data_IF_710900045055
#
_entry.id   IF_710900045055
#
_cell.length_a   1.000
_cell.length_b   1.000
_cell.length_c   1.000
_cell.angle_alpha   90.00
_cell.angle_beta   90.00
_cell.angle_gamma   90.00
#
_symmetry.space_group_name_H-M   'P 1'
#
loop_
_entity.id
_entity.type
_entity.pdbx_description
1 polymer ?
2 non-polymer ?
3 non-polymer ?
4 non-polymer ?
5 non-polymer ?
6 water ?
#
# COMPACT_ATOMS: atom_id res chain seq x y z
N UNK A 1 21.14 -2.02 -19.10
CA UNK A 1 19.83 -2.43 -18.49
C UNK A 1 19.99 -2.85 -17.04
N UNK A 2 20.87 -3.81 -16.80
CA UNK A 2 21.28 -4.12 -15.44
C UNK A 2 21.80 -2.84 -14.78
N UNK A 3 22.60 -2.09 -15.51
CA UNK A 3 23.13 -0.82 -15.01
C UNK A 3 22.04 0.20 -14.78
N UNK A 4 21.10 0.31 -15.72
CA UNK A 4 19.97 1.22 -15.56
C UNK A 4 19.15 0.87 -14.34
N UNK A 5 18.87 -0.42 -14.17
CA UNK A 5 18.08 -0.88 -13.05
C UNK A 5 18.81 -0.56 -11.74
N UNK A 6 20.09 -0.90 -11.65
CA UNK A 6 20.91 -0.61 -10.48
C UNK A 6 20.87 0.88 -10.13
N UNK A 7 20.88 1.72 -11.16
CA UNK A 7 20.80 3.16 -10.97
C UNK A 7 19.46 3.62 -10.36
N UNK A 8 18.35 3.10 -10.85
CA UNK A 8 17.04 3.40 -10.23
C UNK A 8 17.02 2.94 -8.78
N UNK A 9 17.63 1.78 -8.53
CA UNK A 9 17.62 1.19 -7.19
C UNK A 9 18.52 1.88 -6.19
N UNK A 10 19.35 2.82 -6.64
CA UNK A 10 20.05 3.72 -5.71
C UNK A 10 19.04 4.47 -4.83
N UNK A 11 17.83 4.67 -5.35
CA UNK A 11 16.77 5.37 -4.63
C UNK A 11 15.85 4.45 -3.81
N UNK A 12 16.28 3.22 -3.56
CA UNK A 12 15.44 2.23 -2.88
C UNK A 12 14.91 2.74 -1.55
N UNK A 13 15.74 3.44 -0.81
CA UNK A 13 15.36 3.92 0.53
C UNK A 13 14.76 5.32 0.54
N UNK A 14 14.42 5.82 -0.65
CA UNK A 14 13.95 7.20 -0.82
C UNK A 14 12.51 7.30 -1.34
N UNK A 15 11.73 8.17 -0.71
CA UNK A 15 10.43 8.56 -1.20
C UNK A 15 10.61 8.96 -2.66
N UNK A 16 9.72 8.52 -3.53
CA UNK A 16 9.83 8.88 -4.95
C UNK A 16 10.98 8.21 -5.70
N UNK A 17 11.31 7.00 -5.30
CA UNK A 17 11.93 6.07 -6.21
C UNK A 17 11.03 6.04 -7.45
N UNK A 18 11.60 5.93 -8.64
CA UNK A 18 10.76 5.87 -9.83
C UNK A 18 10.43 4.43 -10.16
N UNK A 19 9.33 3.95 -9.59
CA UNK A 19 8.93 2.55 -9.79
C UNK A 19 8.53 2.27 -11.24
N UNK A 20 8.06 3.29 -11.96
CA UNK A 20 7.77 3.16 -13.39
C UNK A 20 9.03 2.74 -14.17
N UNK A 21 10.13 3.44 -13.94
CA UNK A 21 11.42 3.04 -14.51
C UNK A 21 11.86 1.64 -14.07
N UNK A 22 11.65 1.31 -12.79
CA UNK A 22 11.99 -0.03 -12.28
C UNK A 22 11.26 -1.10 -13.07
N UNK A 23 9.98 -0.86 -13.32
CA UNK A 23 9.18 -1.80 -14.10
C UNK A 23 9.72 -1.94 -15.53
N UNK A 24 10.12 -0.83 -16.13
CA UNK A 24 10.74 -0.88 -17.44
C UNK A 24 12.01 -1.71 -17.50
N UNK A 25 12.89 -1.56 -16.53
CA UNK A 25 14.22 -2.20 -16.58
C UNK A 25 14.26 -3.60 -15.98
N UNK A 26 13.12 -4.09 -15.50
CA UNK A 26 13.04 -5.39 -14.86
C UNK A 26 12.08 -6.27 -15.63
N UNK A 27 11.91 -5.92 -16.91
CA UNK A 27 10.92 -6.53 -17.79
C UNK A 27 9.56 -6.68 -17.16
N UNK A 28 9.09 -5.57 -16.59
CA UNK A 28 7.75 -5.48 -16.06
C UNK A 28 7.47 -6.47 -14.92
N UNK A 29 8.47 -6.63 -14.06
CA UNK A 29 8.33 -7.39 -12.81
C UNK A 29 8.69 -6.50 -11.62
N UNK A 30 8.06 -5.32 -11.51
CA UNK A 30 8.45 -4.39 -10.47
C UNK A 30 8.25 -4.93 -9.05
N UNK A 31 7.24 -5.76 -8.83
CA UNK A 31 6.95 -6.21 -7.47
C UNK A 31 8.03 -7.20 -7.04
N UNK A 32 8.34 -8.16 -7.91
CA UNK A 32 9.40 -9.11 -7.62
C UNK A 32 10.74 -8.40 -7.45
N UNK A 33 11.00 -7.43 -8.31
CA UNK A 33 12.27 -6.71 -8.28
C UNK A 33 12.43 -5.96 -6.96
N UNK A 34 11.43 -5.17 -6.63
CA UNK A 34 11.55 -4.25 -5.50
C UNK A 34 11.50 -5.00 -4.18
N UNK A 35 10.66 -6.02 -4.11
CA UNK A 35 10.62 -6.88 -2.93
C UNK A 35 11.94 -7.57 -2.65
N UNK A 36 12.57 -8.11 -3.70
CA UNK A 36 13.88 -8.72 -3.53
C UNK A 36 14.88 -7.68 -3.06
N UNK A 37 14.86 -6.49 -3.67
CA UNK A 37 15.77 -5.45 -3.27
C UNK A 37 15.53 -5.05 -1.82
N UNK A 38 14.27 -4.94 -1.42
CA UNK A 38 13.96 -4.49 -0.05
C UNK A 38 14.43 -5.54 0.95
N UNK A 39 14.12 -6.80 0.67
CA UNK A 39 14.48 -7.87 1.58
C UNK A 39 15.99 -8.03 1.68
N UNK A 40 16.71 -7.85 0.58
CA UNK A 40 18.17 -7.86 0.62
C UNK A 40 18.67 -6.71 1.48
N UNK A 41 18.06 -5.54 1.29
CA UNK A 41 18.50 -4.30 1.94
C UNK A 41 18.31 -4.33 3.46
N UNK A 42 17.19 -4.87 3.90
CA UNK A 42 16.91 -5.01 5.33
C UNK A 42 17.40 -6.34 5.92
N UNK A 43 18.03 -7.18 5.11
CA UNK A 43 18.56 -8.48 5.56
C UNK A 43 17.50 -9.44 6.04
N UNK A 44 16.30 -9.35 5.47
CA UNK A 44 15.17 -10.14 5.93
C UNK A 44 15.26 -11.60 5.56
N UNK A 45 15.91 -11.88 4.43
CA UNK A 45 16.08 -13.28 4.05
C UNK A 45 17.00 -13.99 5.03
N UNK A 46 18.04 -13.29 5.47
CA UNK A 46 18.97 -13.80 6.45
C UNK A 46 18.30 -13.91 7.79
N UNK A 47 17.69 -12.84 8.24
CA UNK A 47 17.04 -12.82 9.56
C UNK A 47 15.95 -13.86 9.70
N UNK A 48 15.13 -14.06 8.66
CA UNK A 48 14.03 -15.01 8.73
C UNK A 48 14.32 -16.30 7.97
N UNK A 49 15.57 -16.47 7.57
CA UNK A 49 16.07 -17.71 6.98
C UNK A 49 15.22 -18.15 5.82
N UNK A 50 15.07 -17.22 4.87
CA UNK A 50 14.33 -17.42 3.64
C UNK A 50 15.34 -17.56 2.50
N UNK A 51 15.29 -18.67 1.77
CA UNK A 51 16.15 -18.81 0.61
C UNK A 51 15.69 -17.86 -0.50
N UNK A 52 16.62 -17.43 -1.33
CA UNK A 52 16.25 -16.63 -2.51
C UNK A 52 15.35 -17.42 -3.44
N UNK A 53 15.57 -18.73 -3.57
CA UNK A 53 14.68 -19.57 -4.39
C UNK A 53 13.25 -19.47 -3.91
N UNK A 54 13.04 -19.71 -2.62
CA UNK A 54 11.69 -19.66 -2.07
C UNK A 54 11.09 -18.26 -2.23
N UNK A 55 11.89 -17.25 -1.93
CA UNK A 55 11.38 -15.88 -1.95
C UNK A 55 10.98 -15.48 -3.36
N UNK A 56 11.88 -15.69 -4.33
CA UNK A 56 11.58 -15.30 -5.70
C UNK A 56 10.42 -16.13 -6.28
N UNK A 57 10.32 -17.40 -5.88
CA UNK A 57 9.18 -18.22 -6.31
C UNK A 57 7.87 -17.68 -5.75
N UNK A 58 7.82 -17.33 -4.46
CA UNK A 58 6.61 -16.71 -3.92
C UNK A 58 6.31 -15.39 -4.63
N UNK A 59 7.32 -14.53 -4.79
CA UNK A 59 7.08 -13.20 -5.30
C UNK A 59 6.63 -13.26 -6.75
N UNK A 60 7.19 -14.20 -7.51
CA UNK A 60 6.79 -14.33 -8.92
C UNK A 60 5.35 -14.76 -9.03
N UNK A 61 4.95 -15.74 -8.22
CA UNK A 61 3.57 -16.17 -8.19
C UNK A 61 2.62 -15.08 -7.70
N UNK A 62 3.02 -14.35 -6.66
CA UNK A 62 2.22 -13.24 -6.17
C UNK A 62 2.00 -12.20 -7.26
N UNK A 63 3.08 -11.78 -7.88
CA UNK A 63 3.02 -10.80 -8.96
C UNK A 63 2.17 -11.30 -10.14
N UNK A 64 2.21 -12.61 -10.41
CA UNK A 64 1.36 -13.20 -11.45
C UNK A 64 -0.13 -13.21 -11.07
N UNK A 65 -0.44 -13.05 -9.79
CA UNK A 65 -1.83 -12.98 -9.36
C UNK A 65 -2.37 -11.55 -9.23
N UNK A 66 -1.56 -10.56 -9.59
CA UNK A 66 -2.06 -9.24 -9.90
C UNK A 66 -2.45 -9.22 -11.37
N UNK A 67 -3.56 -8.55 -11.68
CA UNK A 67 -4.09 -8.52 -13.05
C UNK A 67 -3.40 -7.45 -13.86
N UNK A 68 -2.69 -7.85 -14.91
CA UNK A 68 -1.96 -6.89 -15.73
C UNK A 68 -2.90 -6.03 -16.58
N UNK A 69 -4.11 -6.52 -16.81
CA UNK A 69 -5.09 -5.79 -17.62
C UNK A 69 -5.87 -4.72 -16.85
N UNK A 70 -5.70 -4.66 -15.53
CA UNK A 70 -6.30 -3.57 -14.76
C UNK A 70 -5.32 -2.39 -14.66
N UNK A 71 -5.85 -1.21 -14.91
CA UNK A 71 -4.99 -0.06 -15.18
C UNK A 71 -4.21 0.41 -13.95
N UNK A 72 -4.80 0.33 -12.75
CA UNK A 72 -4.12 0.86 -11.54
C UNK A 72 -3.79 -0.25 -10.52
N UNK A 73 -4.76 -1.09 -10.20
CA UNK A 73 -4.51 -2.12 -9.20
C UNK A 73 -3.82 -3.35 -9.78
N UNK A 74 -2.61 -3.11 -10.25
CA UNK A 74 -1.79 -4.15 -10.81
C UNK A 74 -0.52 -4.18 -9.99
N UNK A 75 0.49 -4.92 -10.42
CA UNK A 75 1.66 -5.16 -9.57
C UNK A 75 2.59 -3.96 -9.41
N UNK A 76 2.44 -2.95 -10.27
CA UNK A 76 3.21 -1.72 -10.15
C UNK A 76 2.73 -0.94 -8.93
N UNK A 77 1.43 -0.95 -8.68
CA UNK A 77 0.87 -0.29 -7.48
C UNK A 77 1.32 -0.97 -6.20
N UNK A 78 1.25 -2.30 -6.21
CA UNK A 78 1.76 -3.11 -5.11
C UNK A 78 3.21 -2.82 -4.82
N UNK A 79 4.04 -2.80 -5.85
CA UNK A 79 5.45 -2.50 -5.73
C UNK A 79 5.69 -1.15 -5.10
N UNK A 80 4.96 -0.15 -5.60
CA UNK A 80 5.05 1.24 -5.11
C UNK A 80 4.66 1.33 -3.64
N UNK A 81 3.62 0.60 -3.28
CA UNK A 81 3.13 0.62 -1.91
C UNK A 81 4.09 -0.15 -0.99
N UNK A 82 4.71 -1.22 -1.49
CA UNK A 82 5.72 -1.94 -0.73
C UNK A 82 6.95 -1.09 -0.51
N UNK A 83 7.38 -0.38 -1.55
CA UNK A 83 8.57 0.47 -1.44
C UNK A 83 8.32 1.67 -0.53
N UNK A 84 7.13 2.25 -0.59
CA UNK A 84 6.74 3.36 0.28
C UNK A 84 6.62 2.94 1.72
N UNK A 85 6.13 1.73 1.97
CA UNK A 85 6.08 1.19 3.29
C UNK A 85 7.49 1.00 3.85
N UNK A 86 8.39 0.53 3.00
CA UNK A 86 9.78 0.36 3.35
C UNK A 86 10.43 1.68 3.74
N UNK A 87 10.08 2.75 3.06
CA UNK A 87 10.63 4.08 3.40
C UNK A 87 10.04 4.55 4.73
N UNK A 88 8.74 4.42 4.89
CA UNK A 88 8.08 4.90 6.09
C UNK A 88 8.53 4.18 7.35
N UNK A 89 8.80 2.88 7.23
CA UNK A 89 9.36 2.12 8.35
C UNK A 89 10.68 2.66 8.87
N UNK A 90 11.44 3.31 7.99
CA UNK A 90 12.72 3.94 8.36
C UNK A 90 12.63 5.41 8.71
N UNK A 91 11.44 5.90 9.04
CA UNK A 91 11.29 7.30 9.46
C UNK A 91 11.94 7.46 10.85
N UNK A 92 12.85 8.44 10.99
CA UNK A 92 13.65 8.63 12.21
C UNK A 92 12.88 8.60 13.53
N UNK A 93 11.70 9.21 13.56
CA UNK A 93 10.89 9.26 14.77
C UNK A 93 10.46 7.86 15.22
N UNK A 94 10.61 6.87 14.33
CA UNK A 94 10.24 5.49 14.62
C UNK A 94 11.44 4.56 14.76
N UNK A 95 12.63 5.12 14.82
CA UNK A 95 13.83 4.31 15.01
C UNK A 95 13.74 3.38 16.22
N UNK A 96 13.98 2.09 15.97
CA UNK A 96 14.05 1.07 17.03
C UNK A 96 12.73 0.78 17.69
N UNK A 97 11.64 1.30 17.13
CA UNK A 97 10.31 1.11 17.71
C UNK A 97 9.74 -0.26 17.34
N UNK A 98 9.94 -0.70 16.10
CA UNK A 98 9.32 -1.93 15.62
C UNK A 98 10.27 -3.10 15.58
N UNK A 99 9.72 -4.29 15.78
CA UNK A 99 10.49 -5.50 15.78
C UNK A 99 10.76 -5.90 14.33
N UNK A 100 11.74 -6.75 14.13
CA UNK A 100 11.98 -7.38 12.82
C UNK A 100 10.70 -8.03 12.28
N UNK A 101 9.89 -8.60 13.16
CA UNK A 101 8.66 -9.30 12.73
C UNK A 101 7.63 -8.31 12.22
N UNK A 102 7.51 -7.17 12.90
CA UNK A 102 6.62 -6.10 12.49
C UNK A 102 7.03 -5.51 11.13
N UNK A 103 8.33 -5.36 10.89
CA UNK A 103 8.87 -4.83 9.63
C UNK A 103 8.56 -5.78 8.48
N UNK A 104 8.77 -7.05 8.74
CA UNK A 104 8.49 -8.10 7.79
C UNK A 104 7.00 -8.10 7.41
N UNK A 105 6.16 -8.04 8.45
CA UNK A 105 4.73 -8.06 8.30
C UNK A 105 4.22 -6.88 7.51
N UNK A 106 4.77 -5.70 7.77
CA UNK A 106 4.32 -4.49 7.09
C UNK A 106 4.62 -4.57 5.60
N UNK A 107 5.85 -4.92 5.26
CA UNK A 107 6.28 -4.95 3.85
C UNK A 107 5.52 -6.06 3.12
N UNK A 108 5.42 -7.24 3.73
CA UNK A 108 4.61 -8.33 3.16
C UNK A 108 3.15 -7.93 2.96
N UNK A 109 2.51 -7.37 3.99
CA UNK A 109 1.17 -6.82 3.85
C UNK A 109 1.06 -5.87 2.68
N UNK A 110 2.00 -4.96 2.57
CA UNK A 110 1.93 -3.99 1.49
C UNK A 110 2.02 -4.70 0.11
N UNK A 111 2.89 -5.68 0.01
CA UNK A 111 3.07 -6.45 -1.24
C UNK A 111 1.81 -7.19 -1.69
N UNK A 112 1.06 -7.76 -0.74
CA UNK A 112 -0.10 -8.57 -1.06
C UNK A 112 -1.42 -7.80 -1.02
N UNK A 113 -1.39 -6.51 -0.70
CA UNK A 113 -2.59 -5.82 -0.19
C UNK A 113 -3.69 -5.62 -1.22
N UNK A 114 -3.38 -5.75 -2.51
CA UNK A 114 -4.39 -5.69 -3.57
C UNK A 114 -4.30 -6.89 -4.53
N UNK A 115 -3.64 -7.98 -4.14
CA UNK A 115 -3.50 -9.09 -5.06
C UNK A 115 -4.85 -9.60 -5.57
N UNK A 116 -4.90 -10.00 -6.84
CA UNK A 116 -6.11 -10.48 -7.47
C UNK A 116 -7.24 -9.45 -7.44
N UNK A 117 -6.90 -8.17 -7.58
CA UNK A 117 -7.89 -7.12 -7.64
C UNK A 117 -8.59 -7.16 -9.01
N UNK A 118 -9.93 -7.19 -9.02
CA UNK A 118 -10.68 -7.22 -10.27
C UNK A 118 -10.75 -5.87 -10.99
N UNK A 119 -10.43 -4.78 -10.30
CA UNK A 119 -10.46 -3.45 -10.90
C UNK A 119 -11.78 -2.73 -10.72
N UNK A 120 -12.59 -3.20 -9.78
CA UNK A 120 -13.84 -2.55 -9.42
C UNK A 120 -13.84 -2.38 -7.90
N UNK A 121 -14.70 -1.53 -7.37
CA UNK A 121 -14.70 -1.22 -5.95
C UNK A 121 -15.52 -2.25 -5.17
N UNK A 122 -15.38 -2.24 -3.85
CA UNK A 122 -16.24 -3.03 -2.98
C UNK A 122 -17.72 -2.73 -3.19
N UNK A 123 -18.09 -1.46 -3.40
CA UNK A 123 -19.50 -1.09 -3.60
C UNK A 123 -20.07 -1.71 -4.87
N UNK A 124 -19.24 -1.79 -5.90
CA UNK A 124 -19.64 -2.44 -7.14
C UNK A 124 -19.92 -3.92 -6.92
N UNK A 125 -19.01 -4.61 -6.23
CA UNK A 125 -19.14 -6.04 -5.95
C UNK A 125 -20.36 -6.32 -5.08
N UNK A 126 -20.59 -5.43 -4.12
CA UNK A 126 -21.78 -5.46 -3.29
C UNK A 126 -23.06 -5.23 -4.11
N UNK A 127 -23.08 -4.14 -4.86
CA UNK A 127 -24.25 -3.80 -5.67
C UNK A 127 -24.55 -4.80 -6.80
N UNK A 128 -23.59 -5.66 -7.13
CA UNK A 128 -23.82 -6.70 -8.14
C UNK A 128 -23.91 -8.11 -7.54
N UNK A 129 -24.04 -8.20 -6.23
CA UNK A 129 -24.19 -9.47 -5.52
C UNK A 129 -23.11 -10.48 -5.86
N UNK A 130 -21.87 -9.99 -5.91
CA UNK A 130 -20.72 -10.82 -6.20
C UNK A 130 -20.59 -11.97 -5.22
N UNK A 131 -20.00 -13.06 -5.70
CA UNK A 131 -19.68 -14.20 -4.85
C UNK A 131 -18.83 -13.76 -3.67
N UNK A 132 -17.89 -12.84 -3.91
CA UNK A 132 -17.00 -12.39 -2.85
C UNK A 132 -17.77 -11.59 -1.81
N UNK A 133 -18.63 -10.67 -2.28
CA UNK A 133 -19.49 -9.88 -1.40
C UNK A 133 -20.30 -10.79 -0.48
N UNK A 134 -20.88 -11.82 -1.08
CA UNK A 134 -21.63 -12.83 -0.31
C UNK A 134 -20.74 -13.54 0.69
N UNK A 135 -19.59 -14.02 0.24
CA UNK A 135 -18.65 -14.71 1.12
C UNK A 135 -18.35 -13.89 2.39
N UNK A 136 -18.13 -12.59 2.23
CA UNK A 136 -17.63 -11.75 3.33
C UNK A 136 -18.65 -10.77 3.91
N UNK A 137 -19.94 -11.02 3.65
CA UNK A 137 -21.03 -10.19 4.15
C UNK A 137 -20.82 -8.71 3.86
N UNK A 138 -20.39 -8.44 2.65
CA UNK A 138 -20.19 -7.07 2.20
C UNK A 138 -19.13 -6.32 3.01
N UNK A 139 -18.41 -7.01 3.88
CA UNK A 139 -17.49 -6.34 4.82
C UNK A 139 -16.06 -6.42 4.30
N UNK A 140 -15.44 -5.29 3.98
CA UNK A 140 -14.08 -5.27 3.47
C UNK A 140 -13.87 -6.32 2.38
N UNK A 141 -14.76 -6.34 1.40
CA UNK A 141 -14.83 -7.48 0.47
C UNK A 141 -13.50 -7.74 -0.21
N UNK A 142 -12.93 -6.73 -0.88
CA UNK A 142 -11.73 -7.01 -1.65
C UNK A 142 -10.57 -7.26 -0.73
N UNK A 143 -10.55 -6.58 0.41
CA UNK A 143 -9.42 -6.67 1.32
C UNK A 143 -9.38 -8.04 1.98
N UNK A 144 -10.53 -8.59 2.30
CA UNK A 144 -10.61 -9.98 2.78
C UNK A 144 -10.11 -10.94 1.69
N UNK A 145 -10.45 -10.65 0.45
CA UNK A 145 -10.02 -11.47 -0.67
C UNK A 145 -8.51 -11.42 -0.93
N UNK A 146 -7.92 -10.24 -0.92
CA UNK A 146 -6.49 -10.07 -1.06
C UNK A 146 -5.73 -10.91 -0.03
N UNK A 147 -6.20 -10.87 1.22
CA UNK A 147 -5.59 -11.62 2.27
C UNK A 147 -5.70 -13.10 2.00
N UNK A 148 -6.88 -13.53 1.57
CA UNK A 148 -7.15 -14.94 1.36
C UNK A 148 -6.22 -15.46 0.27
N UNK A 149 -6.04 -14.67 -0.79
CA UNK A 149 -5.17 -15.09 -1.91
C UNK A 149 -3.66 -15.00 -1.56
N UNK A 150 -3.25 -13.90 -0.95
CA UNK A 150 -1.86 -13.72 -0.55
C UNK A 150 -1.35 -14.78 0.41
N UNK A 151 -2.20 -15.18 1.37
CA UNK A 151 -1.86 -16.27 2.27
C UNK A 151 -1.92 -17.66 1.62
N UNK A 152 -2.92 -17.92 0.80
CA UNK A 152 -3.05 -19.23 0.17
C UNK A 152 -1.84 -19.56 -0.69
N UNK A 153 -1.26 -18.56 -1.35
CA UNK A 153 -0.10 -18.78 -2.19
C UNK A 153 1.10 -19.30 -1.40
N UNK A 154 1.15 -19.03 -0.11
CA UNK A 154 2.24 -19.51 0.72
C UNK A 154 2.29 -21.02 0.81
N UNK A 155 1.17 -21.66 0.48
CA UNK A 155 1.05 -23.10 0.55
C UNK A 155 1.42 -23.78 -0.78
N UNK A 156 1.74 -22.98 -1.81
CA UNK A 156 2.18 -23.56 -3.09
C UNK A 156 3.60 -24.09 -2.95
N UNK A 157 4.01 -24.96 -3.86
CA UNK A 157 5.34 -25.57 -3.78
C UNK A 157 6.45 -24.52 -3.84
N UNK A 158 7.37 -24.61 -2.87
CA UNK A 158 8.53 -23.73 -2.75
C UNK A 158 8.18 -22.26 -2.53
N UNK A 159 7.01 -22.00 -1.92
CA UNK A 159 6.52 -20.64 -1.72
C UNK A 159 6.44 -20.16 -0.28
N UNK A 160 6.64 -21.05 0.69
CA UNK A 160 6.42 -20.68 2.10
C UNK A 160 7.58 -19.90 2.68
N UNK A 161 7.53 -18.59 2.45
CA UNK A 161 8.57 -17.70 2.93
C UNK A 161 8.60 -17.51 4.47
N UNK A 162 7.62 -18.09 5.18
CA UNK A 162 7.56 -18.00 6.63
C UNK A 162 7.82 -19.32 7.35
N UNK A 163 8.33 -20.29 6.61
CA UNK A 163 8.57 -21.62 7.15
C UNK A 163 9.49 -21.65 8.35
N UNK A 164 10.49 -20.76 8.40
CA UNK A 164 11.44 -20.78 9.53
C UNK A 164 11.19 -19.77 10.62
N UNK A 165 10.06 -19.07 10.56
CA UNK A 165 9.56 -18.32 11.72
C UNK A 165 9.14 -19.32 12.79
N UNK A 166 9.17 -18.90 14.06
CA UNK A 166 8.63 -19.72 15.11
C UNK A 166 7.12 -19.75 14.96
N UNK A 167 6.48 -20.70 15.64
CA UNK A 167 5.04 -20.79 15.59
C UNK A 167 4.36 -19.50 16.05
N UNK A 168 4.82 -18.90 17.14
CA UNK A 168 4.21 -17.69 17.67
C UNK A 168 4.44 -16.50 16.75
N UNK A 169 5.61 -16.48 16.11
CA UNK A 169 5.91 -15.44 15.10
C UNK A 169 4.95 -15.58 13.92
N UNK A 170 4.74 -16.80 13.44
CA UNK A 170 3.83 -17.06 12.32
C UNK A 170 2.41 -16.62 12.67
N UNK A 171 1.97 -16.94 13.88
CA UNK A 171 0.64 -16.56 14.33
C UNK A 171 0.54 -15.04 14.47
N UNK A 172 1.55 -14.42 15.02
CA UNK A 172 1.52 -12.97 15.22
C UNK A 172 1.63 -12.19 13.93
N UNK A 173 2.48 -12.63 13.01
CA UNK A 173 2.57 -12.02 11.69
C UNK A 173 1.27 -12.12 10.90
N UNK A 174 0.60 -13.27 10.95
CA UNK A 174 -0.68 -13.42 10.29
C UNK A 174 -1.69 -12.40 10.81
N UNK A 175 -1.75 -12.21 12.13
CA UNK A 175 -2.70 -11.26 12.70
C UNK A 175 -2.35 -9.82 12.28
N UNK A 176 -1.08 -9.51 12.30
CA UNK A 176 -0.64 -8.15 11.96
C UNK A 176 -0.84 -7.84 10.48
N UNK A 177 -0.58 -8.83 9.63
CA UNK A 177 -0.79 -8.66 8.19
C UNK A 177 -2.27 -8.44 7.89
N UNK A 178 -3.12 -9.28 8.46
CA UNK A 178 -4.57 -9.08 8.38
C UNK A 178 -4.94 -7.64 8.73
N UNK A 179 -4.50 -7.19 9.91
CA UNK A 179 -4.79 -5.83 10.40
C UNK A 179 -4.37 -4.74 9.42
N UNK A 180 -3.20 -4.89 8.85
CA UNK A 180 -2.66 -3.86 7.98
C UNK A 180 -3.35 -3.90 6.61
N UNK A 181 -3.70 -5.09 6.08
CA UNK A 181 -4.41 -5.15 4.79
C UNK A 181 -5.85 -4.68 4.96
N UNK A 182 -6.48 -5.04 6.06
CA UNK A 182 -7.84 -4.54 6.33
C UNK A 182 -7.86 -3.02 6.48
N UNK A 183 -6.74 -2.42 6.86
CA UNK A 183 -6.65 -0.98 7.09
C UNK A 183 -6.62 -0.17 5.79
N UNK A 184 -6.53 -0.87 4.66
CA UNK A 184 -6.59 -0.27 3.35
C UNK A 184 -8.05 -0.19 2.85
N UNK A 185 -9.00 -0.71 3.63
CA UNK A 185 -10.42 -0.57 3.35
C UNK A 185 -10.82 0.83 3.74
N UNK A 186 -11.21 1.65 2.76
CA UNK A 186 -11.60 3.05 3.02
C UNK A 186 -12.71 3.20 4.06
N UNK A 187 -13.53 2.16 4.23
CA UNK A 187 -14.54 2.16 5.29
C UNK A 187 -13.95 2.32 6.69
N UNK A 188 -12.69 1.93 6.87
CA UNK A 188 -12.06 2.01 8.18
C UNK A 188 -11.25 3.30 8.39
N UNK A 189 -11.16 4.11 7.34
CA UNK A 189 -10.33 5.31 7.37
C UNK A 189 -10.62 6.26 8.53
N UNK A 190 -11.89 6.60 8.74
CA UNK A 190 -12.22 7.59 9.77
C UNK A 190 -11.87 7.12 11.17
N UNK A 191 -12.03 5.82 11.45
CA UNK A 191 -11.68 5.30 12.77
C UNK A 191 -10.19 5.16 12.94
N UNK A 192 -9.48 4.81 11.87
CA UNK A 192 -8.03 4.78 11.86
C UNK A 192 -7.44 6.15 12.20
N UNK A 193 -7.96 7.16 11.50
CA UNK A 193 -7.51 8.52 11.67
C UNK A 193 -7.84 9.09 13.07
N UNK A 194 -9.02 8.80 13.57
CA UNK A 194 -9.38 9.17 14.95
C UNK A 194 -8.40 8.57 15.94
N UNK A 195 -8.04 7.30 15.76
CA UNK A 195 -7.04 6.65 16.62
C UNK A 195 -5.66 7.25 16.45
N UNK A 196 -5.29 7.60 15.22
CA UNK A 196 -4.01 8.26 14.95
C UNK A 196 -3.99 9.63 15.65
N UNK A 197 -5.10 10.34 15.60
CA UNK A 197 -5.20 11.64 16.25
C UNK A 197 -5.00 11.51 17.76
N UNK A 198 -5.60 10.48 18.36
CA UNK A 198 -5.39 10.17 19.77
C UNK A 198 -3.93 9.88 20.06
N UNK A 199 -3.33 9.00 19.27
CA UNK A 199 -1.90 8.71 19.32
C UNK A 199 -1.11 10.02 19.45
N UNK A 200 -1.43 10.96 18.58
CA UNK A 200 -0.71 12.24 18.51
C UNK A 200 -0.99 13.12 19.74
N UNK A 201 -2.26 13.21 20.13
CA UNK A 201 -2.68 14.00 21.29
C UNK A 201 -2.04 13.53 22.59
N UNK A 202 -1.62 12.26 22.63
CA UNK A 202 -1.07 11.66 23.83
C UNK A 202 0.30 11.03 23.58
N UNK A 203 1.06 11.56 22.63
CA UNK A 203 2.31 10.90 22.24
C UNK A 203 3.41 11.06 23.28
N UNK A 204 4.18 9.99 23.47
CA UNK A 204 5.32 9.99 24.35
C UNK A 204 6.58 9.87 23.50
N UNK A 205 7.53 10.78 23.75
CA UNK A 205 8.70 10.97 22.90
C UNK A 205 9.96 11.03 23.77
N UNK A 206 11.02 10.34 23.34
CA UNK A 206 12.30 10.34 24.08
C UNK A 206 13.04 11.67 23.90
N UNK A 207 14.18 11.81 24.57
CA UNK A 207 15.02 12.99 24.40
C UNK A 207 15.51 13.13 22.95
N UNK A 208 15.85 12.01 22.33
CA UNK A 208 16.35 12.00 20.95
C UNK A 208 15.27 12.39 19.92
N UNK A 209 14.01 12.37 20.33
CA UNK A 209 12.89 12.68 19.44
C UNK A 209 12.19 11.46 18.87
N UNK A 210 12.44 10.29 19.48
CA UNK A 210 11.86 9.03 19.01
C UNK A 210 10.57 8.71 19.78
N UNK A 211 9.56 8.24 19.06
CA UNK A 211 8.25 7.93 19.64
C UNK A 211 8.33 6.71 20.57
N UNK A 212 7.58 6.75 21.67
CA UNK A 212 7.51 5.64 22.62
C UNK A 212 6.19 4.88 22.48
N UNK A 213 6.28 3.65 22.00
CA UNK A 213 5.11 2.85 21.72
C UNK A 213 5.11 1.61 22.60
N UNK A 214 4.68 1.83 23.84
CA UNK A 214 4.56 0.78 24.85
C UNK A 214 3.80 -0.45 24.37
N UNK A 215 2.46 -0.42 24.43
CA UNK A 215 1.67 -1.63 24.17
C UNK A 215 1.50 -1.96 22.68
N UNK A 216 1.08 -3.20 22.43
CA UNK A 216 0.92 -3.74 21.09
C UNK A 216 -0.16 -3.01 20.31
N UNK A 217 -1.20 -2.55 21.00
CA UNK A 217 -2.30 -1.87 20.34
C UNK A 217 -1.82 -0.54 19.77
N UNK A 218 -0.91 0.11 20.47
CA UNK A 218 -0.33 1.35 19.98
C UNK A 218 0.51 1.10 18.73
N UNK A 219 1.30 0.04 18.77
CA UNK A 219 2.19 -0.28 17.64
C UNK A 219 1.41 -0.62 16.39
N UNK A 220 0.42 -1.50 16.51
CA UNK A 220 -0.38 -1.94 15.36
C UNK A 220 -1.24 -0.82 14.82
N UNK A 221 -1.67 0.10 15.68
CA UNK A 221 -2.41 1.26 15.19
C UNK A 221 -1.53 2.17 14.33
N UNK A 222 -0.26 2.32 14.69
CA UNK A 222 0.67 3.07 13.87
C UNK A 222 0.97 2.29 12.57
N UNK A 223 1.18 0.99 12.67
CA UNK A 223 1.46 0.18 11.48
C UNK A 223 0.29 0.17 10.51
N UNK A 224 -0.93 0.06 11.01
CA UNK A 224 -2.14 0.14 10.16
C UNK A 224 -2.18 1.45 9.40
N UNK A 225 -2.07 2.54 10.14
CA UNK A 225 -2.06 3.88 9.52
C UNK A 225 -0.90 4.10 8.55
N UNK A 226 0.24 3.48 8.85
CA UNK A 226 1.41 3.55 8.02
C UNK A 226 1.14 2.94 6.64
N UNK A 227 0.57 1.75 6.63
CA UNK A 227 0.29 1.06 5.36
C UNK A 227 -0.83 1.80 4.63
N UNK A 228 -1.80 2.32 5.37
CA UNK A 228 -2.87 3.12 4.79
C UNK A 228 -2.27 4.40 4.18
N UNK A 229 -1.32 5.02 4.87
CA UNK A 229 -0.62 6.20 4.31
C UNK A 229 0.09 5.82 3.01
N UNK A 230 0.81 4.70 3.01
CA UNK A 230 1.56 4.27 1.83
C UNK A 230 0.66 3.97 0.64
N UNK A 231 -0.50 3.38 0.93
CA UNK A 231 -1.54 3.11 -0.08
C UNK A 231 -2.09 4.42 -0.67
N UNK A 232 -2.21 5.45 0.15
CA UNK A 232 -2.68 6.77 -0.28
C UNK A 232 -1.54 7.79 -0.46
N UNK A 233 -0.36 7.30 -0.83
CA UNK A 233 0.81 8.14 -0.99
C UNK A 233 0.98 8.75 -2.40
N UNK A 234 0.17 8.37 -3.37
CA UNK A 234 0.38 8.86 -4.76
C UNK A 234 0.47 10.41 -4.81
N UNK A 235 -0.49 11.12 -4.16
CA UNK A 235 -0.50 12.60 -4.21
C UNK A 235 0.66 13.29 -3.52
N UNK A 236 1.38 12.53 -2.69
CA UNK A 236 2.54 13.04 -1.99
C UNK A 236 3.84 12.81 -2.74
N UNK A 237 3.76 12.21 -3.92
CA UNK A 237 4.96 12.01 -4.71
C UNK A 237 5.14 13.20 -5.66
N UNK A 238 6.33 13.30 -6.23
CA UNK A 238 6.65 14.33 -7.23
C UNK A 238 5.59 14.36 -8.32
N UNK A 239 5.27 15.55 -8.77
CA UNK A 239 4.12 15.72 -9.66
C UNK A 239 4.16 14.81 -10.90
N UNK A 240 5.33 14.59 -11.50
CA UNK A 240 5.43 13.78 -12.72
C UNK A 240 4.99 12.34 -12.42
N UNK A 241 5.29 11.88 -11.20
CA UNK A 241 4.86 10.53 -10.77
C UNK A 241 3.36 10.51 -10.50
N UNK A 242 2.89 11.42 -9.65
CA UNK A 242 1.50 11.52 -9.27
C UNK A 242 0.57 11.62 -10.48
N UNK A 243 0.98 12.38 -11.50
CA UNK A 243 0.18 12.47 -12.71
C UNK A 243 0.06 11.14 -13.42
N UNK A 244 1.15 10.37 -13.42
CA UNK A 244 1.10 9.05 -14.00
C UNK A 244 0.11 8.18 -13.25
N UNK A 245 0.14 8.23 -11.92
CA UNK A 245 -0.81 7.46 -11.10
C UNK A 245 -2.26 7.89 -11.33
N UNK A 246 -2.47 9.20 -11.51
CA UNK A 246 -3.81 9.72 -11.75
C UNK A 246 -4.38 9.19 -13.07
N UNK A 247 -3.59 9.26 -14.12
CA UNK A 247 -3.99 8.69 -15.40
C UNK A 247 -4.51 7.27 -15.22
N UNK A 248 -3.76 6.47 -14.46
CA UNK A 248 -4.09 5.05 -14.27
C UNK A 248 -5.38 4.86 -13.48
N UNK A 249 -5.54 5.62 -12.40
CA UNK A 249 -6.71 5.43 -11.55
C UNK A 249 -7.97 5.87 -12.26
N UNK A 250 -7.91 6.98 -13.02
CA UNK A 250 -9.07 7.42 -13.76
C UNK A 250 -9.41 6.40 -14.86
N UNK A 251 -8.41 5.82 -15.52
CA UNK A 251 -8.71 4.79 -16.52
C UNK A 251 -9.48 3.67 -15.84
N UNK A 252 -9.01 3.25 -14.67
CA UNK A 252 -9.68 2.19 -13.93
C UNK A 252 -11.09 2.62 -13.50
N UNK A 253 -11.24 3.87 -13.09
CA UNK A 253 -12.55 4.40 -12.69
C UNK A 253 -13.52 4.40 -13.85
N UNK A 254 -13.02 4.80 -15.02
CA UNK A 254 -13.87 4.93 -16.19
C UNK A 254 -14.34 3.57 -16.69
N UNK A 255 -13.50 2.56 -16.55
CA UNK A 255 -13.90 1.21 -16.87
C UNK A 255 -15.03 0.73 -15.96
N UNK A 256 -14.90 0.91 -14.65
CA UNK A 256 -15.98 0.53 -13.76
C UNK A 256 -17.29 1.23 -14.15
N UNK A 257 -17.21 2.55 -14.37
CA UNK A 257 -18.38 3.33 -14.78
C UNK A 257 -19.04 2.84 -16.05
N UNK A 258 -18.21 2.46 -17.03
CA UNK A 258 -18.72 1.85 -18.24
C UNK A 258 -19.48 0.56 -17.93
N UNK A 259 -18.98 -0.24 -17.00
CA UNK A 259 -19.66 -1.47 -16.58
C UNK A 259 -20.99 -1.16 -15.92
N UNK A 260 -20.99 -0.14 -15.07
CA UNK A 260 -22.21 0.27 -14.38
C UNK A 260 -23.27 0.74 -15.37
N UNK A 261 -22.85 1.53 -16.36
CA UNK A 261 -23.76 2.05 -17.37
C UNK A 261 -24.36 0.92 -18.21
N UNK A 262 -23.52 0.03 -18.73
CA UNK A 262 -24.00 -1.09 -19.54
C UNK A 262 -24.92 -2.02 -18.76
N UNK A 263 -24.70 -2.14 -17.45
CA UNK A 263 -25.57 -2.94 -16.59
C UNK A 263 -26.77 -2.15 -16.11
N UNK A 264 -26.96 -0.94 -16.65
CA UNK A 264 -28.06 -0.08 -16.25
C UNK A 264 -28.03 0.30 -14.79
N UNK A 265 -26.83 0.37 -14.22
CA UNK A 265 -26.63 0.82 -12.84
C UNK A 265 -26.35 2.33 -12.85
N UNK A 266 -26.57 2.96 -11.70
CA UNK A 266 -26.14 4.34 -11.50
C UNK A 266 -24.62 4.34 -11.41
N UNK A 267 -23.99 5.18 -12.22
CA UNK A 267 -22.54 5.25 -12.30
C UNK A 267 -21.96 5.85 -11.02
N UNK A 268 -20.84 5.31 -10.56
CA UNK A 268 -20.26 5.71 -9.28
C UNK A 268 -19.57 7.07 -9.37
N UNK A 269 -19.36 7.73 -8.21
CA UNK A 269 -18.67 9.02 -8.20
C UNK A 269 -17.31 8.95 -8.91
N UNK A 270 -17.11 9.83 -9.88
CA UNK A 270 -15.84 9.96 -10.62
C UNK A 270 -15.62 8.90 -11.71
N UNK A 271 -16.63 8.05 -11.95
CA UNK A 271 -16.51 6.95 -12.91
C UNK A 271 -17.20 7.21 -14.26
N UNK A 272 -17.98 8.29 -14.33
CA UNK A 272 -18.58 8.67 -15.61
C UNK A 272 -17.62 9.53 -16.40
N UNK A 273 -17.02 8.92 -17.42
CA UNK A 273 -16.05 9.60 -18.29
C UNK A 273 -16.61 10.83 -19.01
N UNK A 274 -17.93 10.88 -19.19
CA UNK A 274 -18.55 12.01 -19.89
C UNK A 274 -18.72 13.23 -18.99
N UNK A 275 -18.68 13.06 -17.66
CA UNK A 275 -18.87 14.18 -16.74
C UNK A 275 -17.78 14.36 -15.68
N UNK A 276 -16.84 13.42 -15.59
CA UNK A 276 -15.85 13.45 -14.51
C UNK A 276 -14.79 14.51 -14.76
N UNK A 277 -14.41 15.22 -13.69
CA UNK A 277 -13.21 16.03 -13.70
C UNK A 277 -12.14 15.36 -12.84
N UNK A 278 -11.09 14.93 -13.51
CA UNK A 278 -9.93 14.31 -12.88
C UNK A 278 -9.32 15.23 -11.83
N UNK A 279 -9.20 16.50 -12.17
CA UNK A 279 -8.59 17.48 -11.29
C UNK A 279 -9.45 17.73 -10.04
N UNK A 280 -10.75 17.90 -10.25
CA UNK A 280 -11.68 18.20 -9.16
C UNK A 280 -11.73 17.04 -8.20
N UNK A 281 -11.72 15.81 -8.74
CA UNK A 281 -11.74 14.60 -7.94
C UNK A 281 -10.51 14.44 -7.07
N UNK A 282 -9.36 14.80 -7.62
CA UNK A 282 -8.11 14.63 -6.89
C UNK A 282 -8.06 15.63 -5.74
N UNK A 283 -8.48 16.86 -6.01
CA UNK A 283 -8.50 17.90 -4.99
C UNK A 283 -9.44 17.56 -3.85
N UNK A 284 -10.65 17.13 -4.19
CA UNK A 284 -11.62 16.70 -3.20
C UNK A 284 -11.08 15.56 -2.35
N UNK A 285 -10.49 14.58 -3.02
CA UNK A 285 -9.91 13.43 -2.33
C UNK A 285 -8.78 13.86 -1.40
N UNK A 286 -7.92 14.76 -1.85
CA UNK A 286 -6.84 15.24 -0.99
C UNK A 286 -7.40 16.00 0.21
N UNK A 287 -8.40 16.84 -0.05
CA UNK A 287 -8.95 17.71 0.99
C UNK A 287 -9.67 16.92 2.07
N UNK A 288 -10.41 15.91 1.66
CA UNK A 288 -11.26 15.16 2.57
C UNK A 288 -10.60 13.96 3.19
N UNK A 289 -9.63 13.35 2.51
CA UNK A 289 -9.03 12.12 2.99
C UNK A 289 -7.51 12.20 3.13
N UNK A 290 -6.81 12.46 2.03
CA UNK A 290 -5.37 12.31 2.02
C UNK A 290 -4.69 13.34 2.93
N UNK A 291 -5.07 14.61 2.83
CA UNK A 291 -4.38 15.63 3.60
C UNK A 291 -4.63 15.46 5.11
N UNK A 292 -5.88 15.25 5.53
CA UNK A 292 -6.07 15.04 6.97
C UNK A 292 -5.24 13.87 7.54
N UNK A 293 -5.11 12.81 6.74
CA UNK A 293 -4.32 11.64 7.11
C UNK A 293 -2.84 11.97 7.26
N UNK A 294 -2.26 12.50 6.19
CA UNK A 294 -0.84 12.80 6.14
C UNK A 294 -0.41 13.94 7.06
N UNK A 295 -1.32 14.87 7.35
CA UNK A 295 -1.02 15.95 8.29
C UNK A 295 -0.94 15.38 9.69
N UNK A 296 -1.84 14.45 10.00
CA UNK A 296 -1.81 13.76 11.29
C UNK A 296 -0.56 12.87 11.42
N UNK A 297 -0.25 12.12 10.37
CA UNK A 297 0.99 11.35 10.31
C UNK A 297 2.20 12.26 10.53
N UNK A 298 2.23 13.39 9.82
CA UNK A 298 3.32 14.35 9.95
C UNK A 298 3.49 14.83 11.40
N UNK A 299 2.36 15.10 12.06
CA UNK A 299 2.37 15.47 13.47
C UNK A 299 2.96 14.38 14.33
N UNK A 300 2.61 13.13 14.04
CA UNK A 300 3.12 12.02 14.82
C UNK A 300 4.64 11.91 14.70
N UNK A 301 5.19 12.14 13.50
CA UNK A 301 6.61 11.90 13.24
C UNK A 301 7.40 13.21 13.01
N UNK A 302 6.81 14.32 13.39
CA UNK A 302 7.43 15.61 13.13
C UNK A 302 8.89 15.64 13.56
N UNK A 303 9.75 16.27 12.73
CA UNK A 303 9.49 16.88 11.43
C UNK A 303 9.72 15.98 10.21
N UNK A 304 9.71 14.67 10.38
CA UNK A 304 10.23 13.76 9.35
C UNK A 304 9.46 13.73 8.03
N UNK A 305 8.17 14.05 8.09
CA UNK A 305 7.31 14.06 6.90
C UNK A 305 7.04 15.45 6.36
N UNK A 306 7.92 16.38 6.66
CA UNK A 306 7.73 17.78 6.28
C UNK A 306 7.70 17.96 4.76
N UNK A 307 8.63 17.32 4.07
CA UNK A 307 8.72 17.42 2.61
C UNK A 307 7.60 16.70 1.90
N UNK A 308 7.19 15.56 2.45
CA UNK A 308 6.05 14.82 1.91
C UNK A 308 4.78 15.64 1.95
N UNK A 309 4.49 16.21 3.12
CA UNK A 309 3.31 17.02 3.26
C UNK A 309 3.39 18.27 2.41
N UNK A 310 4.55 18.90 2.34
CA UNK A 310 4.71 20.07 1.47
C UNK A 310 4.42 19.70 0.02
N UNK A 311 4.93 18.55 -0.40
CA UNK A 311 4.67 18.05 -1.76
C UNK A 311 3.18 17.79 -1.98
N UNK A 312 2.51 17.19 -1.00
CA UNK A 312 1.07 16.96 -1.08
C UNK A 312 0.32 18.26 -1.31
N UNK A 313 0.63 19.26 -0.50
CA UNK A 313 -0.08 20.53 -0.56
C UNK A 313 0.17 21.25 -1.87
N UNK A 314 1.40 21.19 -2.35
CA UNK A 314 1.76 21.77 -3.66
C UNK A 314 1.05 21.08 -4.83
N UNK A 315 1.00 19.75 -4.80
CA UNK A 315 0.29 18.98 -5.84
C UNK A 315 -1.20 19.25 -5.85
N UNK A 316 -1.75 19.48 -4.65
CA UNK A 316 -3.14 19.78 -4.46
C UNK A 316 -3.46 21.09 -5.14
N UNK A 317 -2.62 22.08 -4.88
CA UNK A 317 -2.84 23.42 -5.43
C UNK A 317 -2.60 23.44 -6.93
N UNK A 318 -1.64 22.66 -7.40
CA UNK A 318 -1.41 22.54 -8.84
C UNK A 318 -2.61 21.93 -9.54
N UNK A 319 -3.15 20.81 -9.05
CA UNK A 319 -4.34 20.22 -9.65
C UNK A 319 -5.53 21.16 -9.58
N UNK A 320 -5.68 21.85 -8.46
CA UNK A 320 -6.79 22.78 -8.31
C UNK A 320 -6.68 23.89 -9.35
N UNK A 321 -5.47 24.38 -9.59
CA UNK A 321 -5.23 25.39 -10.62
C UNK A 321 -5.53 24.88 -12.05
N UNK A 322 -5.61 23.56 -12.22
CA UNK A 322 -5.87 22.96 -13.54
C UNK A 322 -7.33 22.63 -13.74
N UNK A 323 -8.16 22.91 -12.75
CA UNK A 323 -9.59 22.64 -12.85
C UNK A 323 -10.20 23.45 -14.00
X LIG B 1 -3.88 -0.26 -2.89
X LIG C 1 -7.13 -2.03 -1.93
X LIG D 1 -11.86 6.16 -2.36
X LIG D 1 -10.69 5.45 -2.58
X LIG D 1 -12.11 7.35 -3.01
X LIG D 1 -9.76 5.95 -3.50
X LIG D 1 -11.19 7.84 -3.91
X LIG D 1 -10.02 7.14 -4.17
X LIG D 1 -10.47 4.28 -1.90
X LIG D 1 -7.47 1.51 -2.49
X LIG D 1 -8.70 1.27 -2.98
X LIG D 1 -7.20 2.68 -1.78
X LIG D 1 -9.75 2.16 -2.81
X LIG D 1 -8.22 3.59 -1.59
X LIG D 1 -9.49 3.34 -2.10
X LIG D 1 -8.72 -0.05 -3.69
X LIG D 1 -7.40 -0.59 -3.41
X LIG D 1 -6.54 0.41 -2.82
X LIG D 1 -5.55 0.88 -3.74
X LIG D 1 -11.44 9.06 -4.61
X LIG D 1 -9.09 7.68 -5.10
X LIG D 1 -11.62 10.04 -5.17
X LIG D 1 -8.36 8.13 -5.88
X LIG E 1 13.66 -15.41 13.09
X LIG E 1 12.39 -14.76 13.25
X LIG E 1 13.48 -16.74 12.37
X LIG E 1 12.70 -17.56 13.22
X LIG F 1 12.05 -20.77 4.02
X LIG F 1 10.98 -19.87 4.18
X LIG F 1 12.49 -20.70 2.57
X LIG F 1 13.90 -20.81 2.53
X LIG G 1 15.55 3.51 10.83
X LIG G 1 16.28 3.19 9.63
X LIG G 1 15.75 4.92 11.40
X LIG G 1 15.68 6.01 10.44
X LIG H 1 8.12 10.07 6.50
X LIG H 1 7.54 9.47 7.68
X LIG H 1 9.40 9.35 6.08
X LIG H 1 10.49 9.75 6.91
X LIG I 1 -9.26 -2.84 11.59
X LIG I 1 -10.04 -3.91 11.06
X LIG I 1 -8.29 -2.33 10.52
X LIG I 1 -6.96 -2.74 10.87
X LIG J 1 -11.91 -16.14 -1.67
X LIG J 1 -11.59 -14.80 -1.25
X LIG J 1 -12.54 -16.14 -3.06
X LIG J 1 -12.26 -17.34 -3.78
X LIG K 1 -11.28 1.19 -9.22
X LIG K 1 -11.21 -0.12 -8.66
X LIG K 1 -12.55 1.33 -10.03
X LIG K 1 -13.57 1.95 -9.24
X LIG L 1 14.11 -23.93 -0.12
X LIG L 1 14.25 -22.75 0.70
X LIG L 1 14.28 -23.60 -1.60
X LIG L 1 13.03 -23.35 -2.28
X LIG M 1 2.47 -17.10 8.54
X LIG M 1 2.65 -18.49 8.22
X LIG M 1 1.16 -16.61 7.94
X LIG M 1 0.13 -17.54 8.24
X LIG N 1 16.58 0.32 5.64
X LIG N 1 17.66 -0.51 5.24
X LIG N 1 17.09 1.75 5.70
X LIG N 1 18.14 1.78 6.67
X LIG O 1 13.20 0.52 12.25
X LIG O 1 14.13 0.55 13.34
X LIG O 1 11.76 0.24 12.69
X LIG O 1 11.48 0.90 13.93
X LIG P 1 16.29 -7.53 9.90
X LIG P 1 16.61 -8.51 8.90
X LIG P 1 14.92 -6.95 9.57
X LIG P 1 14.72 -5.68 10.19
X LIG Q 1 13.19 -12.60 15.47
X LIG Q 1 13.01 -11.43 16.29
X LIG Q 1 14.01 -12.23 14.22
X LIG Q 1 14.86 -11.11 14.48
X LIG R 1 -15.47 -2.21 7.75
X LIG R 1 -15.17 -2.62 9.09
X LIG R 1 -16.95 -1.94 7.61
X LIG R 1 -17.67 -3.18 7.66
#
# INVERSE_FOLDING_TARGET
NEDHLAKELEDLNKWGLNIFNVAGYSHNRPLTCIMYAIFQERDLLKTFRISSDTFITYMMTLEDHYHSDVAYHNSLHAADVAQSTHVLLSTPALDAVFTDLEILAAIFAAAIHDVDHPGVSNQFLINTNSELALMYNDESVLENHHLAVGFKLLQEEHCDIFMNLTKKQRQTLRKMVIDMVLATDMSKHMSLLADLKTMVETKKVTSSGVLLLDNYTDRIQVLRNMVHCADLSNPTKSLELYRQWTDRIMEEFFQQGDKERERGMEISPMCDKHTASVEKSQVGFIDYIVHPLWETWADLVQPDAQDILDTLEDNRNWYQSMI
ZN ZN
MG MG
3OJ C1 C2 C3 C4 C5 C6 O7 C8 C9 C10 C11 C12 C13 C14 O15 B16 O17 C18 C19 N20 N21
EDO C1 O1 C2 O2
EDO C1 O1 C2 O2
EDO C1 O1 C2 O2
EDO C1 O1 C2 O2
EDO C1 O1 C2 O2
EDO C1 O1 C2 O2
EDO C1 O1 C2 O2
EDO C1 O1 C2 O2
EDO C1 O1 C2 O2
EDO C1 O1 C2 O2
EDO C1 O1 C2 O2
EDO C1 O1 C2 O2
EDO C1 O1 C2 O2
EDO C1 O1 C2 O2
#
